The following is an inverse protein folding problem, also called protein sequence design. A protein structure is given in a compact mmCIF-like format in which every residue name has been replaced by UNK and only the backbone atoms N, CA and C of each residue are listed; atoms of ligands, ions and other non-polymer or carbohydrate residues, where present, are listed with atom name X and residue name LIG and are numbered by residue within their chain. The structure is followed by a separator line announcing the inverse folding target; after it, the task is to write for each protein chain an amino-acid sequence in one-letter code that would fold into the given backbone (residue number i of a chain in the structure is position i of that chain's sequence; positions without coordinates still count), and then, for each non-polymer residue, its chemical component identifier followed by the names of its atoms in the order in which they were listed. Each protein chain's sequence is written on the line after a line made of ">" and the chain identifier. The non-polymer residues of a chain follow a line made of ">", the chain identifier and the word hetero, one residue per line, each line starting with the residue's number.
data_IF_947667530295
#
_entry.id   IF_947667530295
#
_cell.length_a   1.000
_cell.length_b   1.000
_cell.length_c   1.000
_cell.angle_alpha   90.00
_cell.angle_beta   90.00
_cell.angle_gamma   90.00
#
_symmetry.space_group_name_H-M   'P 1'
#
loop_
_entity.id
_entity.type
_entity.pdbx_description
1 polymer ?
#
# COMPACT_ATOMS: atom_id res chain seq x y z
N UNK A 1 -19.45 -22.38 28.35
CA UNK A 1 -18.34 -22.74 27.26
C UNK A 1 -17.50 -21.99 26.43
N UNK A 2 -16.62 -21.52 27.03
CA UNK A 2 -15.47 -20.06 27.00
C UNK A 2 -14.74 -20.51 25.50
N UNK A 3 -15.31 -20.16 24.80
CA UNK A 3 -14.41 -19.98 23.43
C UNK A 3 -13.94 -18.94 23.15
N UNK A 4 -12.26 -19.17 23.41
CA UNK A 4 -11.09 -18.19 23.30
C UNK A 4 -11.04 -17.28 21.94
N UNK A 5 -11.19 -16.55 22.08
CA UNK A 5 -11.32 -15.60 21.04
C UNK A 5 -10.46 -15.96 20.15
N UNK A 6 -9.03 -16.36 20.64
CA UNK A 6 -8.36 -16.20 20.04
C UNK A 6 -8.02 -17.58 19.04
N UNK A 7 -9.42 -18.29 18.96
CA UNK A 7 -8.68 -19.24 17.66
C UNK A 7 -10.13 -19.22 16.82
N UNK A 8 -10.76 -17.98 16.72
CA UNK A 8 -11.83 -17.31 16.16
C UNK A 8 -11.14 -16.25 15.40
N UNK A 9 -10.25 -15.57 15.99
CA UNK A 9 -9.31 -14.54 15.52
C UNK A 9 -8.54 -14.59 14.04
N UNK A 10 -8.28 -15.64 13.86
CA UNK A 10 -7.26 -16.36 12.51
C UNK A 10 -8.44 -16.65 11.47
N UNK A 11 -9.40 -17.07 11.42
CA UNK A 11 -10.41 -17.46 10.22
C UNK A 11 -11.32 -16.09 10.25
N UNK A 12 -11.73 -15.55 11.14
CA UNK A 12 -12.13 -14.09 10.93
C UNK A 12 -11.39 -12.92 10.41
N UNK A 13 -10.24 -12.94 10.59
CA UNK A 13 -9.33 -12.05 9.68
C UNK A 13 -8.95 -12.62 8.20
N UNK A 14 -8.99 -14.25 7.99
CA UNK A 14 -9.38 -14.73 6.64
C UNK A 14 -10.60 -14.38 6.17
N UNK A 15 -11.42 -14.58 6.68
CA UNK A 15 -12.83 -13.81 6.37
C UNK A 15 -12.87 -12.66 5.66
N UNK A 16 -12.15 -11.77 6.85
CA UNK A 16 -12.49 -10.11 6.33
C UNK A 16 -11.07 -9.84 5.36
N UNK A 17 -10.25 -10.53 4.83
CA UNK A 17 -9.54 -10.46 3.89
C UNK A 17 -9.99 -10.83 2.63
N UNK A 18 -10.68 -12.06 2.81
CA UNK A 18 -11.48 -12.10 1.77
C UNK A 18 -12.90 -11.32 1.18
N UNK A 19 -13.23 -10.63 2.41
CA UNK A 19 -14.61 -9.64 2.56
C UNK A 19 -14.07 -8.85 1.47
N UNK A 20 -12.91 -7.73 1.73
CA UNK A 20 -12.01 -7.16 1.17
C UNK A 20 -11.74 -7.80 -0.07
N UNK A 21 -11.36 -8.68 -0.26
CA UNK A 21 -11.54 -9.57 -1.60
C UNK A 21 -12.71 -9.24 -2.88
N UNK A 22 -13.64 -9.33 -1.75
CA UNK A 22 -15.19 -9.09 -2.80
C UNK A 22 -15.02 -7.85 -3.27
N UNK A 23 -15.00 -6.28 -2.50
CA UNK A 23 -15.22 -5.06 -2.79
C UNK A 23 -15.05 -4.60 -3.80
N UNK A 24 -14.45 -4.68 -4.98
CA UNK A 24 -14.12 -3.50 -6.29
C UNK A 24 -13.91 -1.86 -5.33
N UNK A 25 -12.52 -1.73 -5.40
CA UNK A 25 -12.31 -0.09 -5.17
C UNK A 25 -12.04 0.15 -6.23
N UNK A 26 -12.22 1.50 -6.65
CA UNK A 26 -12.39 2.11 -8.23
C UNK A 26 -10.93 2.52 -7.99
N UNK A 27 -10.04 2.29 -9.65
CA UNK A 27 -9.20 2.58 -9.61
C UNK A 27 -8.81 3.79 -9.95
N UNK A 28 -9.50 5.09 -10.07
CA UNK A 28 -9.24 6.32 -9.38
C UNK A 28 -8.69 6.41 -8.26
N UNK A 29 -9.37 5.79 -7.07
CA UNK A 29 -9.36 5.93 -5.87
C UNK A 29 -7.92 5.46 -5.22
N UNK A 30 -7.67 4.48 -5.82
CA UNK A 30 -6.30 3.66 -5.46
C UNK A 30 -5.22 4.81 -5.97
N UNK A 31 -5.31 5.45 -7.46
CA UNK A 31 -4.20 5.86 -7.87
C UNK A 31 -4.24 7.30 -6.94
N UNK A 32 -5.10 8.28 -6.72
CA UNK A 32 -4.70 8.99 -5.51
C UNK A 32 -4.00 8.94 -4.24
N UNK A 33 -5.02 7.49 -3.77
CA UNK A 33 -4.07 7.20 -2.38
C UNK A 33 -2.30 6.81 -2.37
N UNK A 34 -2.39 5.75 -3.53
CA UNK A 34 -0.98 5.78 -3.84
C UNK A 34 0.11 6.80 -4.01
N UNK A 35 -0.11 8.20 -4.92
CA UNK A 35 0.16 9.34 -4.67
C UNK A 35 0.74 9.92 -3.63
N UNK A 36 -1.11 9.63 -3.10
CA UNK A 36 -0.93 10.39 -1.37
C UNK A 36 0.29 9.78 -0.50
N UNK A 37 0.19 8.61 -0.45
CA UNK A 37 1.26 7.55 0.39
C UNK A 37 2.87 8.03 0.03
N UNK A 38 3.30 8.13 -1.07
CA UNK A 38 4.41 8.91 -1.90
C UNK A 38 4.77 10.06 -1.36
N UNK A 39 4.04 10.89 -2.03
CA UNK A 39 3.89 12.26 -1.13
C UNK A 39 3.97 12.08 0.07
N UNK A 40 3.51 11.60 1.16
CA UNK A 40 3.54 11.59 2.68
C UNK A 40 5.03 10.58 3.13
N UNK A 41 5.50 10.03 2.26
CA UNK A 41 6.72 9.42 2.96
C UNK A 41 7.76 10.31 2.44
N UNK A 42 7.73 11.02 1.65
CA UNK A 42 8.65 12.29 0.84
C UNK A 42 8.38 13.51 1.67
N UNK A 43 7.09 13.89 2.57
CA UNK A 43 7.42 15.11 3.45
C UNK A 43 8.10 13.90 4.95
N UNK A 44 7.54 13.07 5.45
CA UNK A 44 8.25 12.81 6.55
C UNK A 44 9.97 12.75 6.44
N UNK A 45 10.05 12.04 5.13
CA UNK A 45 11.64 11.75 4.76
C UNK A 45 12.28 13.61 4.91
N UNK A 46 12.05 14.76 4.27
CA UNK A 46 12.14 15.87 4.35
C UNK A 46 12.16 16.48 5.91
N UNK A 47 10.76 16.24 6.81
CA UNK A 47 11.03 16.13 8.39
C UNK A 47 11.82 15.35 8.71
N UNK A 48 12.19 14.47 8.48
CA UNK A 48 13.37 13.74 9.15
C UNK A 48 14.74 14.30 8.94
N UNK A 49 15.00 14.40 7.67
CA UNK A 49 16.44 15.32 7.27
C UNK A 49 16.80 16.71 7.87
N UNK A 50 15.19 17.44 8.16
CA UNK A 50 15.78 18.82 8.67
C UNK A 50 15.32 18.93 10.18
N UNK A 51 15.01 17.83 10.87
CA UNK A 51 14.21 17.45 12.42
C UNK A 51 15.23 17.99 13.28
N UNK A 52 15.44 19.14 13.86
CA UNK A 52 17.10 19.80 14.85
C UNK A 52 16.36 19.41 16.24
N UNK A 53 14.66 19.15 16.59
CA UNK A 53 14.25 19.44 18.12
C UNK A 53 13.65 17.85 18.42
N UNK A 54 14.18 17.73 19.76
CA UNK A 54 13.36 16.24 20.50
C UNK A 54 11.79 16.07 20.75
N UNK A 55 10.92 17.36 20.34
CA UNK A 55 9.74 17.74 20.20
C UNK A 55 9.17 16.64 19.02
N UNK A 56 9.62 16.88 18.33
CA UNK A 56 9.62 16.18 17.21
C UNK A 56 9.37 14.85 17.01
N UNK A 57 9.99 14.03 17.84
CA UNK A 57 10.34 12.60 17.96
C UNK A 57 9.26 11.99 18.53
N UNK A 58 7.61 12.83 19.93
CA UNK A 58 7.11 11.93 20.18
C UNK A 58 5.86 11.87 19.12
N UNK A 59 6.14 13.01 17.92
CA UNK A 59 4.72 12.72 17.11
C UNK A 59 5.23 11.96 15.77
N UNK A 60 6.44 11.62 15.32
CA UNK A 60 7.31 10.59 14.56
C UNK A 60 6.66 9.36 14.87
N UNK A 61 6.73 8.23 16.04
CA UNK A 61 5.87 7.02 16.07
C UNK A 61 4.89 6.72 15.59
N UNK A 62 3.78 7.90 16.17
CA UNK A 62 2.68 7.78 15.43
C UNK A 62 2.40 8.15 13.79
N UNK A 63 3.07 8.97 13.48
CA UNK A 63 3.15 9.32 12.01
C UNK A 63 3.48 8.64 11.12
N UNK A 64 4.72 7.53 11.64
CA UNK A 64 5.27 6.15 10.90
C UNK A 64 4.38 4.99 11.23
N UNK A 65 3.56 4.78 12.17
CA UNK A 65 2.44 3.86 12.52
C UNK A 65 1.27 4.00 11.92
N UNK A 66 0.90 5.05 11.74
CA UNK A 66 -0.56 5.29 10.72
C UNK A 66 -0.16 5.37 9.29
N UNK A 67 1.13 5.96 8.60
CA UNK A 67 1.78 5.64 7.41
C UNK A 67 2.19 4.78 7.10
N UNK A 68 2.23 3.55 7.90
CA UNK A 68 2.63 2.03 8.19
C UNK A 68 1.21 1.20 7.78
N UNK A 69 0.64 2.25 8.47
CA UNK A 69 -1.04 0.66 8.22
C UNK A 69 -1.84 1.46 6.75
N UNK A 70 -1.87 3.03 6.38
CA UNK A 70 -1.77 3.10 5.08
C UNK A 70 -1.31 2.51 3.92
N UNK A 71 -0.15 1.75 4.47
CA UNK A 71 0.91 1.21 2.66
C UNK A 71 0.12 -0.55 3.30
N UNK A 72 0.06 -0.82 4.05
CA UNK A 72 -0.29 -2.18 4.36
C UNK A 72 -1.76 -2.19 3.97
N UNK A 73 -2.15 -1.34 4.01
CA UNK A 73 -3.78 -1.26 3.01
C UNK A 73 -3.79 -1.29 1.48
N UNK A 74 -3.08 -0.18 1.18
CA UNK A 74 -2.72 0.12 0.05
C UNK A 74 -2.20 -1.22 -0.93
N UNK A 75 -0.66 -1.38 -0.44
CA UNK A 75 -0.98 -2.92 -0.69
C UNK A 75 -1.52 -3.90 -0.75
N UNK A 76 -2.31 -4.13 -0.12
CA UNK A 76 -3.79 -5.31 -0.44
C UNK A 76 -4.48 -5.15 -1.24
N UNK A 77 -4.48 -3.69 -1.39
CA UNK A 77 -6.05 -3.43 -2.93
C UNK A 77 -5.22 -3.35 -3.94
N UNK A 78 -4.03 -2.85 -4.08
CA UNK A 78 -3.37 -2.90 -4.86
C UNK A 78 -3.02 -3.82 -5.59
N UNK A 79 -2.47 -5.28 -4.68
CA UNK A 79 -2.20 -6.65 -5.33
C UNK A 79 -3.71 -7.10 -5.67
N UNK A 80 -4.85 -6.88 -5.05
CA UNK A 80 -5.85 -7.31 -5.46
C UNK A 80 -6.30 -7.04 -6.78
N UNK A 81 -6.17 -5.58 -6.94
CA UNK A 81 -6.79 -4.59 -8.31
C UNK A 81 -5.68 -5.23 -9.38
N UNK A 82 -4.49 -5.79 -9.35
CA UNK A 82 -3.70 -6.06 -9.78
C UNK A 82 -3.96 -7.29 -11.15
N UNK A 83 -4.17 -8.48 -9.55
CA UNK A 83 -4.46 -10.13 -9.67
C UNK A 83 -6.11 -9.91 -10.82
N UNK A 84 -7.02 -9.34 -10.16
CA UNK A 84 -7.94 -9.18 -10.89
C UNK A 84 -8.39 -8.20 -12.19
N UNK A 85 -7.83 -7.41 -12.11
CA UNK A 85 -8.03 -6.89 -13.46
C UNK A 85 -6.96 -6.38 -14.61
N UNK A 86 -5.62 -6.74 -14.09
CA UNK A 86 -4.44 -6.77 -14.81
C UNK A 86 -4.53 -7.72 -16.03
N UNK A 87 -5.32 -8.22 -16.03
CA UNK A 87 -5.75 -9.69 -17.15
C UNK A 87 -6.30 -8.30 -18.78
N UNK A 88 -6.94 -7.51 -18.01
CA UNK A 88 -7.83 -6.53 -19.32
C UNK A 88 -7.11 -5.38 -19.69
N UNK A 89 -5.86 -5.23 -19.21
CA UNK A 89 -5.05 -4.27 -19.96
C UNK A 89 -4.07 -3.50 -18.95
N UNK A 90 -2.87 -2.86 -19.17
CA UNK A 90 -2.11 -2.51 -18.36
C UNK A 90 -2.30 -0.95 -17.59
N UNK A 91 -3.36 -0.80 -18.12
CA UNK A 91 -4.16 0.52 -17.41
C UNK A 91 -5.19 0.19 -16.58
N UNK A 92 -5.48 -1.12 -16.33
CA UNK A 92 -6.76 -1.63 -15.83
C UNK A 92 -6.39 -1.49 -14.15
N UNK A 93 -5.17 -1.84 -13.60
CA UNK A 93 -4.64 -1.60 -11.83
C UNK A 93 -4.76 0.01 -11.81
N UNK A 94 -4.69 0.54 -12.72
CA UNK A 94 -4.44 2.49 -12.09
C UNK A 94 -2.87 2.86 -13.06
N UNK A 95 -3.03 4.24 -13.23
CA UNK A 95 -2.14 4.55 -14.35
C UNK A 95 -0.76 5.19 -13.58
N UNK A 96 -1.25 5.03 -12.20
CA UNK A 96 0.26 5.63 -11.23
C UNK A 96 0.98 4.23 -11.08
N UNK A 97 0.20 3.08 -11.16
CA UNK A 97 0.99 1.92 -10.77
C UNK A 97 1.87 1.45 -12.05
N UNK A 98 0.93 1.89 -13.31
CA UNK A 98 1.17 1.70 -14.68
C UNK A 98 2.54 2.20 -14.95
N UNK A 99 2.66 3.48 -14.89
CA UNK A 99 3.75 4.41 -15.13
C UNK A 99 4.87 4.09 -14.33
N UNK A 100 4.87 3.64 -12.64
CA UNK A 100 5.76 3.13 -11.79
C UNK A 100 5.82 2.12 -12.49
N UNK A 101 5.41 1.46 -12.74
CA UNK A 101 6.22 -0.25 -13.71
C UNK A 101 6.71 0.25 -14.66
N UNK A 102 6.52 1.11 -15.57
CA UNK A 102 7.63 1.21 -17.04
C UNK A 102 8.46 2.10 -16.36
N UNK A 103 8.67 3.17 -15.33
CA UNK A 103 9.86 3.78 -15.01
C UNK A 103 10.82 2.82 -14.59
N UNK A 104 10.31 1.96 -13.71
CA UNK A 104 11.30 1.17 -12.55
C UNK A 104 11.72 -0.17 -13.92
N UNK A 105 11.15 -0.60 -14.83
CA UNK A 105 11.95 -1.84 -15.60
C UNK A 105 12.78 -0.98 -16.88
N UNK A 106 12.41 0.63 -17.26
CA UNK A 106 13.18 1.11 -17.95
C UNK A 106 13.56 0.64 -19.16
N UNK A 107 12.41 -0.61 -19.78
CA UNK A 107 12.43 -1.18 -21.07
C UNK A 107 13.63 -2.03 -20.74
N UNK A 108 14.00 -2.74 -19.59
CA UNK A 108 14.61 -4.44 -19.47
C UNK A 108 13.70 -4.61 -17.86
N UNK A 109 12.92 -5.81 -19.13
CA UNK A 109 12.54 -6.97 -17.33
C UNK A 109 13.04 -7.02 -16.29
N UNK A 110 14.36 -7.66 -16.59
CA UNK A 110 15.55 -8.11 -15.75
C UNK A 110 16.05 -7.22 -15.03
N UNK A 111 15.46 -5.82 -14.86
CA UNK A 111 16.32 -4.63 -14.30
C UNK A 111 15.21 -5.03 -13.19
N UNK A 112 13.61 -5.25 -13.89
CA UNK A 112 12.74 -5.20 -12.97
C UNK A 112 12.40 -5.90 -11.86
N UNK A 113 12.91 -7.36 -12.33
CA UNK A 113 12.93 -8.19 -11.55
C UNK A 113 14.38 -8.60 -10.56
N UNK A 114 15.25 -7.57 -10.64
CA UNK A 114 16.80 -7.56 -9.64
C UNK A 114 16.20 -6.80 -8.71
N UNK A 115 15.28 -5.13 -8.75
CA UNK A 115 15.15 -4.44 -7.83
C UNK A 115 14.33 -4.80 -6.76
N UNK A 116 13.21 -5.92 -6.82
CA UNK A 116 12.62 -6.05 -6.41
C UNK A 116 12.52 -8.03 -5.70
#
# INVERSE_FOLDING_TARGET
>A
MGMSVNRLAVPMLVLLILAMMVLPLPTLMLDVLLTLNIALAMIVLLVSLNARRPLDFSVFPTVLLLTTLLRLSLNVASTRIILMQGQTGPDAAGKVIESFGSFLVGGNIAVGFVVF
#
